data_IF_050246358184
#
_entry.id   IF_050246358184
#
_cell.length_a   1.000
_cell.length_b   1.000
_cell.length_c   1.000
_cell.angle_alpha   90.00
_cell.angle_beta   90.00
_cell.angle_gamma   90.00
#
_symmetry.space_group_name_H-M   'P 1'
#
loop_
_entity.id
_entity.type
_entity.pdbx_description
1 polymer ?
#
# COMPACT_ATOMS: atom_id res chain seq x y z
N UNK A 1 8.13 5.31 8.24
CA UNK A 1 7.88 4.95 6.60
C UNK A 1 6.99 4.01 7.35
N UNK A 2 6.23 3.77 6.49
CA UNK A 2 4.96 3.04 6.43
C UNK A 2 4.72 1.70 5.52
N UNK A 3 4.11 0.70 5.55
CA UNK A 3 4.03 -0.42 4.53
C UNK A 3 2.39 -0.72 4.48
N UNK A 4 2.19 -0.71 3.39
CA UNK A 4 0.89 -2.01 3.41
C UNK A 4 0.91 -3.20 2.53
N UNK A 5 0.40 -4.24 2.99
CA UNK A 5 0.32 -5.59 2.04
C UNK A 5 -1.15 -5.58 1.18
N UNK A 6 -0.63 -5.75 0.15
CA UNK A 6 -2.11 -6.30 -0.58
C UNK A 6 -1.31 -7.95 -1.35
N UNK A 7 -3.12 -8.20 -0.60
CA UNK A 7 -2.72 -9.98 -1.45
C UNK A 7 -3.82 -10.40 -2.14
N UNK A 8 -3.44 -11.16 -3.44
CA UNK A 8 -4.42 -11.98 -4.36
C UNK A 8 -4.36 -12.88 -5.51
N UNK A 9 -4.43 -13.47 -5.97
CA UNK A 9 -4.41 -14.91 -6.56
C UNK A 9 -3.25 -14.55 -8.33
N UNK A 10 -3.15 -13.25 -8.13
CA UNK A 10 -2.44 -13.73 -9.12
C UNK A 10 -1.51 -11.70 -9.49
N UNK A 11 -0.87 -11.34 -10.31
CA UNK A 11 -0.39 -9.86 -10.03
C UNK A 11 -1.30 -8.86 -10.62
N UNK A 12 -2.58 -9.18 -11.35
CA UNK A 12 -3.32 -8.43 -11.90
C UNK A 12 -4.12 -7.64 -11.01
N UNK A 13 -4.68 -8.91 -10.20
CA UNK A 13 -5.67 -8.81 -9.13
C UNK A 13 -4.48 -7.80 -7.65
N UNK A 14 -3.31 -7.72 -7.24
CA UNK A 14 -2.94 -7.25 -6.62
C UNK A 14 -2.16 -5.89 -7.24
N UNK A 15 -2.24 -5.54 -8.15
CA UNK A 15 -1.72 -4.47 -8.93
C UNK A 15 -3.15 -3.32 -8.65
N UNK A 16 -4.23 -3.99 -9.23
CA UNK A 16 -5.58 -3.72 -9.09
C UNK A 16 -6.00 -3.32 -7.56
N UNK A 17 -5.74 -3.74 -6.73
CA UNK A 17 -6.18 -3.44 -5.27
C UNK A 17 -5.45 -2.60 -4.86
N UNK A 18 -4.13 -2.13 -5.36
CA UNK A 18 -3.25 -1.51 -5.24
C UNK A 18 -3.85 -0.20 -4.97
N UNK A 19 -3.95 -0.29 -6.75
CA UNK A 19 -4.30 1.10 -7.39
C UNK A 19 -5.28 1.67 -6.82
N UNK A 20 -6.25 0.85 -6.49
CA UNK A 20 -7.79 0.95 -5.87
C UNK A 20 -7.56 1.84 -4.32
N UNK A 21 -6.38 1.37 -3.66
CA UNK A 21 -5.77 1.92 -2.31
C UNK A 21 -5.63 3.28 -2.23
N UNK A 22 -4.04 3.35 -3.54
CA UNK A 22 -4.00 4.51 -3.79
C UNK A 22 -5.10 6.16 -4.33
N UNK A 23 -5.85 5.02 -4.89
CA UNK A 23 -7.09 6.37 -5.55
C UNK A 23 -8.17 7.00 -4.56
N UNK A 24 -7.99 6.47 -3.23
CA UNK A 24 -9.06 6.70 -2.29
C UNK A 24 -8.00 8.35 -1.95
N UNK A 25 -9.24 8.73 -1.83
CA UNK A 25 -8.74 10.09 -0.68
C UNK A 25 -8.08 10.48 0.43
N UNK A 26 -7.98 8.98 1.28
CA UNK A 26 -7.44 9.12 2.71
C UNK A 26 -5.54 9.02 2.61
N UNK A 27 -5.31 8.52 1.36
CA UNK A 27 -3.87 8.48 0.53
C UNK A 27 -3.57 9.40 -0.55
N UNK A 28 -4.17 10.72 -0.38
CA UNK A 28 -3.58 11.86 -1.47
C UNK A 28 -2.31 12.66 -1.11
N UNK A 29 -1.91 12.29 0.10
CA UNK A 29 -0.71 12.47 0.46
C UNK A 29 0.65 11.70 1.17
N UNK A 30 0.00 10.41 0.49
CA UNK A 30 0.91 8.95 0.06
C UNK A 30 2.14 9.17 -0.84
N UNK A 31 3.08 9.05 -0.43
CA UNK A 31 4.35 9.12 -1.65
C UNK A 31 4.89 8.02 -1.30
N UNK A 32 4.58 6.93 -2.65
CA UNK A 32 5.38 5.57 -2.86
C UNK A 32 6.94 5.40 -2.69
N UNK A 33 7.60 4.84 -2.42
CA UNK A 33 8.96 5.04 -2.33
C UNK A 33 9.63 3.62 -2.95
N UNK A 34 8.75 2.39 -2.49
CA UNK A 34 9.53 1.09 -2.77
C UNK A 34 7.78 0.29 -3.41
N UNK A 35 8.39 -0.84 -4.15
CA UNK A 35 7.23 -1.92 -4.41
C UNK A 35 7.80 -3.04 -4.23
N UNK A 36 7.52 -3.95 -3.51
CA UNK A 36 8.12 -5.75 -2.96
C UNK A 36 6.95 -6.05 -3.32
N UNK A 37 7.36 -7.32 -4.75
CA UNK A 37 6.37 -8.12 -4.95
C UNK A 37 6.82 -10.23 -4.78
N UNK A 38 6.08 -9.77 -4.22
CA UNK A 38 6.41 -11.78 -3.63
C UNK A 38 5.34 -12.80 -4.43
N UNK A 39 5.70 -13.27 -5.48
CA UNK A 39 5.08 -14.28 -6.04
C UNK A 39 6.26 -15.78 -5.95
N UNK A 40 5.29 -16.60 -4.89
CA UNK A 40 5.22 -18.03 -5.07
C UNK A 40 5.46 -18.71 -6.12
N UNK A 41 6.59 -19.23 -6.02
CA UNK A 41 7.27 -20.53 -7.44
C UNK A 41 6.22 -21.32 -7.47
N UNK A 42 5.56 -21.48 -9.40
CA UNK A 42 4.54 -22.36 -9.83
C UNK A 42 4.46 -24.13 -8.91
N UNK A 43 5.88 -24.16 -7.96
CA UNK A 43 5.48 -25.16 -7.61
C UNK A 43 4.86 -25.70 -5.96
N UNK A 44 5.05 -24.26 -5.48
CA UNK A 44 4.66 -24.37 -3.86
C UNK A 44 2.80 -23.65 -3.89
N UNK A 45 2.12 -23.91 -4.94
CA UNK A 45 0.73 -23.72 -4.94
C UNK A 45 0.14 -24.34 -3.70
N UNK A 46 0.24 -23.82 -2.52
CA UNK A 46 -0.78 -24.86 -1.76
C UNK A 46 -1.55 -23.99 -0.62
N UNK A 47 -1.33 -22.34 -1.28
CA UNK A 47 -1.93 -20.87 -0.30
C UNK A 47 -3.29 -20.27 -1.40
N UNK A 48 -3.85 -20.13 -0.62
CA UNK A 48 -5.29 -19.12 -1.10
C UNK A 48 -5.12 -17.45 -1.52
N UNK A 49 -4.09 -17.57 -1.59
CA UNK A 49 -2.97 -15.87 -1.98
C UNK A 49 -2.02 -16.48 -2.26
N UNK A 50 -2.01 -16.44 -3.45
CA UNK A 50 -0.55 -16.82 -4.37
C UNK A 50 0.54 -15.34 -5.01
N UNK A 51 0.20 -14.03 -4.47
CA UNK A 51 0.67 -13.52 -4.60
C UNK A 51 1.07 -11.96 -3.54
N UNK A 52 1.86 -11.37 -2.82
CA UNK A 52 1.69 -10.58 -2.02
C UNK A 52 2.60 -9.07 -3.00
N UNK A 53 2.02 -8.23 -2.68
CA UNK A 53 2.55 -6.81 -2.85
C UNK A 53 2.54 -5.85 -1.62
N UNK A 54 4.07 -5.59 -1.55
CA UNK A 54 4.28 -4.80 -0.28
C UNK A 54 4.28 -2.98 -1.13
N UNK A 55 4.28 -2.08 -0.69
CA UNK A 55 3.82 -0.75 -1.01
C UNK A 55 4.71 0.00 0.52
N UNK A 56 5.61 0.33 0.03
CA UNK A 56 6.55 1.39 0.70
C UNK A 56 6.62 2.41 1.02
N UNK A 57 5.78 3.85 1.83
CA UNK A 57 5.46 4.68 1.53
C UNK A 57 5.51 5.80 2.91
N UNK A 58 5.59 7.12 2.49
CA UNK A 58 5.21 8.29 3.62
C UNK A 58 4.71 9.12 3.12
N UNK A 59 3.84 8.94 4.22
CA UNK A 59 2.52 10.40 4.67
C UNK A 59 3.33 11.39 4.68
N UNK A 60 2.93 12.50 3.76
CA UNK A 60 3.28 14.07 4.06
C UNK A 60 1.91 13.88 5.52
N UNK A 61 2.98 14.63 6.68
CA UNK A 61 2.14 14.49 7.54
C UNK A 61 2.14 16.19 7.60
N UNK A 62 1.41 16.93 6.86
CA UNK A 62 0.91 18.09 6.81
C UNK A 62 0.28 18.65 8.08
N UNK A 63 0.52 18.44 9.41
CA UNK A 63 0.14 18.35 10.49
C UNK A 63 -1.22 19.52 10.79
N UNK A 64 -2.22 18.83 11.12
CA UNK A 64 -3.31 19.37 11.25
C UNK A 64 -3.08 19.83 13.32
N UNK A 65 -1.80 20.13 13.57
CA UNK A 65 -1.99 20.79 14.58
C UNK A 65 -2.95 22.09 14.87
N UNK A 66 -4.27 21.73 14.92
CA UNK A 66 -5.05 23.27 15.25
C UNK A 66 -4.20 23.50 16.39
N UNK A 67 -2.92 24.14 16.67
CA UNK A 67 -3.13 25.17 17.87
C UNK A 67 -3.69 26.27 17.15
N UNK A 68 -5.08 26.72 18.11
CA UNK A 68 -5.89 27.78 17.94
C UNK A 68 -4.91 28.73 19.27
N UNK A 69 -4.98 30.17 18.93
CA UNK A 69 -4.94 31.36 19.61
C UNK A 69 -4.47 31.50 20.67
N UNK A 70 -3.37 32.72 20.84
CA UNK A 70 -3.60 33.72 21.55
C UNK A 70 -1.97 34.29 22.03
N UNK A 71 -2.43 35.68 21.67
CA UNK A 71 -1.19 36.85 22.49
C UNK A 71 0.76 36.42 22.11
#
# INVERSE_FOLDING_TARGET
MDCTTVSGRDCAEVFAAAAEWLADPAQAEVQVWGIDLDQPRRADRESDADVYLELFYKRSDDGRSTEEHGE
#
